data_IF_266271593364
#
_entry.id   IF_266271593364
#
_cell.length_a   1.000
_cell.length_b   1.000
_cell.length_c   1.000
_cell.angle_alpha   90.00
_cell.angle_beta   90.00
_cell.angle_gamma   90.00
#
_symmetry.space_group_name_H-M   'P 1'
#
loop_
_entity.id
_entity.type
_entity.pdbx_description
1 polymer ?
#
# COMPACT_ATOMS: atom_id res chain seq x y z
N UNK A 1 17.57 -17.76 -20.44
CA UNK A 1 16.14 -16.88 -18.86
C UNK A 1 16.89 -17.35 -18.04
N UNK A 2 16.24 -16.61 -16.67
CA UNK A 2 16.57 -17.20 -15.49
C UNK A 2 14.92 -17.12 -15.15
N UNK A 3 14.78 -18.25 -14.17
CA UNK A 3 13.44 -18.94 -13.84
C UNK A 3 13.04 -17.71 -12.44
N UNK A 4 12.31 -17.59 -12.36
CA UNK A 4 11.60 -16.68 -11.03
C UNK A 4 12.07 -17.13 -9.94
N UNK A 5 11.70 -18.60 -9.61
CA UNK A 5 11.54 -19.18 -8.29
C UNK A 5 13.22 -19.42 -8.35
N UNK A 6 14.39 -19.09 -8.99
CA UNK A 6 15.60 -18.87 -8.36
C UNK A 6 16.38 -17.76 -8.43
N UNK A 7 15.44 -16.81 -8.13
CA UNK A 7 15.95 -15.47 -7.90
C UNK A 7 15.38 -15.15 -6.24
N UNK A 8 15.13 -15.76 -5.37
CA UNK A 8 14.63 -16.12 -3.85
C UNK A 8 13.75 -16.68 -3.60
N UNK A 9 13.02 -17.25 -1.93
CA UNK A 9 12.22 -17.68 -1.45
C UNK A 9 11.06 -16.88 -1.36
N UNK A 10 10.72 -15.73 -2.17
CA UNK A 10 9.53 -14.86 -1.99
C UNK A 10 8.63 -14.43 -3.24
N UNK A 11 7.20 -14.35 -3.18
CA UNK A 11 6.88 -13.71 -4.07
C UNK A 11 7.37 -12.50 -5.08
N UNK A 12 7.39 -12.64 -6.45
CA UNK A 12 7.64 -11.36 -7.20
C UNK A 12 6.46 -10.87 -7.59
N UNK A 13 6.34 -9.68 -7.89
CA UNK A 13 5.76 -8.49 -8.94
C UNK A 13 6.17 -8.51 -9.63
N UNK A 14 5.70 -8.54 -11.23
CA UNK A 14 6.08 -7.17 -12.30
C UNK A 14 5.38 -5.79 -12.22
N UNK A 15 6.35 -4.86 -12.31
CA UNK A 15 6.03 -3.43 -12.61
C UNK A 15 6.27 -3.30 -14.38
N UNK A 16 5.28 -2.91 -14.64
CA UNK A 16 5.67 -2.96 -16.23
C UNK A 16 5.97 -1.74 -16.54
N UNK A 17 5.48 -0.64 -15.29
CA UNK A 17 5.99 0.54 -15.64
C UNK A 17 7.71 0.55 -15.84
N UNK A 18 8.12 -0.05 -14.67
CA UNK A 18 9.71 0.35 -14.41
C UNK A 18 10.15 -0.71 -15.03
N UNK A 19 9.65 -1.58 -15.77
CA UNK A 19 9.92 -3.02 -16.14
C UNK A 19 11.00 -3.80 -15.15
N UNK A 20 10.50 -3.70 -14.00
CA UNK A 20 10.93 -4.59 -12.49
C UNK A 20 10.07 -5.92 -12.26
N UNK A 21 11.02 -6.83 -12.02
CA UNK A 21 10.69 -7.48 -11.20
C UNK A 21 11.11 -6.89 -9.36
N UNK A 22 9.80 -6.78 -8.52
CA UNK A 22 9.92 -6.72 -7.29
C UNK A 22 9.55 -7.39 -6.13
N UNK A 23 10.35 -8.11 -5.42
CA UNK A 23 9.86 -8.43 -4.37
C UNK A 23 9.04 -8.56 -3.10
N UNK A 24 7.99 -9.37 -2.89
CA UNK A 24 6.87 -8.44 -2.49
C UNK A 24 7.11 -8.88 -0.55
N UNK A 25 7.90 -9.47 -0.10
CA UNK A 25 8.86 -8.89 1.21
C UNK A 25 9.55 -7.90 0.87
N UNK A 26 10.81 -8.46 0.41
CA UNK A 26 11.93 -7.46 0.44
C UNK A 26 11.88 -6.23 0.06
N UNK A 27 10.81 -5.86 -1.36
CA UNK A 27 11.01 -4.84 -1.62
C UNK A 27 11.81 -4.38 -2.68
N UNK A 28 12.83 -5.68 -2.52
CA UNK A 28 14.30 -5.58 -3.50
C UNK A 28 13.68 -6.23 -5.02
N UNK A 29 14.54 -5.18 -6.13
CA UNK A 29 14.28 -5.41 -7.28
C UNK A 29 15.37 -5.81 -8.17
N UNK A 30 14.61 -6.16 -9.75
CA UNK A 30 15.17 -6.74 -10.82
C UNK A 30 14.94 -5.69 -11.95
N UNK A 31 15.59 -4.91 -11.93
CA UNK A 31 15.65 -3.58 -12.64
C UNK A 31 15.75 -4.12 -14.43
N UNK A 32 15.17 -3.69 -15.90
CA UNK A 32 15.75 -4.38 -16.83
C UNK A 32 17.06 -3.30 -17.05
N UNK A 33 18.10 -3.32 -17.58
CA UNK A 33 19.12 -3.09 -17.82
C UNK A 33 20.08 -3.05 -17.41
N UNK A 34 19.99 -3.40 -15.99
CA UNK A 34 21.25 -3.61 -15.20
C UNK A 34 21.86 -4.75 -15.61
N UNK A 35 23.47 -4.45 -15.13
CA UNK A 35 24.43 -5.23 -15.64
C UNK A 35 24.28 -6.49 -14.35
N UNK A 36 24.42 -7.66 -14.71
CA UNK A 36 24.38 -9.38 -13.54
C UNK A 36 25.44 -10.04 -14.14
N UNK A 37 25.54 -10.82 -12.68
CA UNK A 37 26.02 -12.01 -13.16
C UNK A 37 25.84 -12.99 -12.95
N UNK A 38 25.72 -14.49 -14.10
CA UNK A 38 24.80 -15.50 -14.12
C UNK A 38 26.18 -16.62 -14.17
N UNK A 39 25.71 -17.90 -13.85
CA UNK A 39 25.68 -18.76 -13.97
C UNK A 39 25.03 -19.51 -15.23
N UNK A 40 25.58 -20.24 -16.42
CA UNK A 40 24.61 -21.02 -17.28
C UNK A 40 24.11 -22.22 -16.87
N UNK A 41 23.96 -22.98 -16.50
CA UNK A 41 22.81 -23.96 -16.23
C UNK A 41 22.57 -25.12 -17.03
N UNK A 42 22.08 -24.35 -18.01
CA UNK A 42 21.82 -25.68 -19.30
C UNK A 42 21.43 -25.44 -20.62
N UNK A 43 22.26 -25.57 -21.76
CA UNK A 43 22.25 -24.80 -23.02
C UNK A 43 21.40 -25.94 -23.87
N UNK A 44 20.09 -25.71 -24.36
CA UNK A 44 19.69 -26.82 -25.43
C UNK A 44 20.57 -26.36 -27.13
N UNK A 45 20.95 -27.33 -27.46
CA UNK A 45 21.91 -26.87 -28.83
C UNK A 45 20.92 -27.14 -30.12
N UNK A 46 19.31 -27.91 -29.87
CA UNK A 46 18.51 -27.78 -30.92
C UNK A 46 17.25 -26.70 -31.06
N UNK A 47 16.78 -25.63 -29.83
CA UNK A 47 16.09 -24.85 -29.51
C UNK A 47 17.15 -23.66 -29.35
N UNK A 48 18.54 -23.54 -29.48
CA UNK A 48 19.12 -22.21 -28.58
C UNK A 48 18.76 -21.91 -27.32
N UNK A 49 18.06 -22.41 -26.64
CA UNK A 49 17.17 -22.04 -25.37
C UNK A 49 18.31 -22.35 -23.84
N UNK A 50 18.83 -21.18 -23.21
CA UNK A 50 19.56 -20.87 -22.50
C UNK A 50 19.12 -20.85 -21.00
N UNK A 51 19.50 -21.36 -19.82
CA UNK A 51 18.94 -21.54 -18.82
C UNK A 51 20.33 -21.02 -17.80
N UNK A 52 19.66 -19.89 -17.05
CA UNK A 52 20.77 -19.34 -16.13
C UNK A 52 20.24 -19.40 -14.52
N UNK A 53 21.80 -18.84 -13.82
CA UNK A 53 21.31 -19.33 -12.68
C UNK A 53 22.09 -17.73 -12.10
N UNK A 54 21.22 -16.89 -10.96
CA UNK A 54 21.46 -15.31 -10.90
C UNK A 54 22.76 -15.61 -9.38
N UNK A 55 23.53 -14.69 -10.19
CA UNK A 55 24.84 -14.81 -8.61
C UNK A 55 24.70 -13.30 -8.30
N UNK A 56 24.11 -12.25 -9.22
CA UNK A 56 24.04 -10.92 -8.44
C UNK A 56 23.13 -11.19 -7.49
N UNK A 57 23.10 -10.16 -6.62
CA UNK A 57 22.20 -9.68 -5.65
C UNK A 57 20.84 -8.77 -6.32
N UNK A 58 20.13 -8.58 -5.85
CA UNK A 58 19.40 -7.66 -6.16
C UNK A 58 19.58 -6.10 -5.84
N UNK A 59 18.75 -5.11 -6.84
CA UNK A 59 18.75 -3.69 -6.59
C UNK A 59 18.20 -3.61 -5.33
N UNK A 60 18.47 -2.06 -4.55
CA UNK A 60 17.63 -1.66 -3.27
C UNK A 60 16.52 -1.57 -3.55
N UNK A 61 15.63 -1.64 -2.90
CA UNK A 61 14.01 -1.06 -2.87
C UNK A 61 14.15 0.55 -3.47
N UNK A 62 12.70 0.69 -4.04
CA UNK A 62 12.72 1.96 -4.48
C UNK A 62 12.44 2.64 -3.34
N UNK A 63 12.87 4.01 -2.87
CA UNK A 63 12.14 5.35 -2.16
C UNK A 63 10.83 4.97 -2.13
N UNK A 64 10.67 5.11 -3.21
CA UNK A 64 8.49 5.77 -3.24
C UNK A 64 7.84 5.30 -3.60
N UNK A 65 8.31 4.16 -3.36
CA UNK A 65 7.40 2.48 -3.74
C UNK A 65 6.25 2.59 -2.51
N UNK A 66 5.57 1.67 -2.64
CA UNK A 66 4.68 2.22 -1.67
C UNK A 66 4.81 0.36 -0.31
N UNK A 67 4.91 0.84 0.68
CA UNK A 67 5.43 -0.33 1.52
C UNK A 67 4.60 -1.88 1.17
N UNK A 68 5.55 -3.19 0.85
CA UNK A 68 4.20 -3.75 0.63
C UNK A 68 3.56 -4.33 1.84
N UNK A 69 2.25 -3.93 1.56
CA UNK A 69 0.92 -4.15 2.82
C UNK A 69 0.99 -6.03 3.00
N UNK A 70 1.79 -6.69 3.15
CA UNK A 70 1.93 -8.02 3.75
C UNK A 70 0.83 -8.18 4.51
N UNK A 71 -0.53 -8.38 4.01
CA UNK A 71 -2.02 -8.89 5.05
C UNK A 71 -2.86 -8.15 4.88
N UNK A 72 -2.66 -6.68 4.38
CA UNK A 72 -4.05 -5.46 4.41
C UNK A 72 -4.98 -5.65 3.66
N UNK A 73 -5.04 -7.21 3.32
CA UNK A 73 -6.91 -6.47 3.03
C UNK A 73 -7.45 -5.67 4.30
N UNK A 74 -7.79 -4.78 3.31
CA UNK A 74 -8.62 -3.47 4.68
C UNK A 74 -9.74 -4.64 4.88
N UNK A 75 -9.72 -5.29 6.33
CA UNK A 75 -10.99 -5.51 7.40
C UNK A 75 -10.92 -3.98 8.13
N UNK A 76 -11.58 -3.51 6.79
CA UNK A 76 -12.06 -2.35 7.97
C UNK A 76 -11.02 -1.01 7.53
N UNK A 77 -11.17 -0.18 6.54
CA UNK A 77 -10.47 1.41 6.49
C UNK A 77 -12.68 1.27 6.63
N UNK A 78 -12.66 2.38 7.87
CA UNK A 78 -13.73 3.02 7.96
C UNK A 78 -13.72 4.25 6.66
N UNK A 79 -13.85 4.10 5.31
CA UNK A 79 -14.24 4.72 4.50
C UNK A 79 -15.70 5.23 4.24
N UNK A 80 -16.46 6.29 4.77
CA UNK A 80 -17.37 7.13 3.98
C UNK A 80 -18.56 6.17 4.50
N UNK A 81 -19.42 6.52 5.57
CA UNK A 81 -20.94 6.32 5.82
C UNK A 81 -21.61 7.70 6.33
N UNK A 82 -22.01 9.03 5.44
CA UNK A 82 -22.89 9.58 6.23
C UNK A 82 -22.54 10.16 7.17
N UNK A 83 -23.20 11.96 7.17
CA UNK A 83 -23.27 12.44 8.39
C UNK A 83 -24.64 11.90 9.17
N UNK A 84 -24.72 11.59 10.00
CA UNK A 84 -25.70 11.05 11.24
C UNK A 84 -26.70 12.04 11.94
N UNK A 85 -27.45 12.85 10.30
CA UNK A 85 -28.22 13.39 10.81
C UNK A 85 -28.96 13.45 12.07
N UNK A 86 -29.54 14.10 13.27
CA UNK A 86 -29.76 13.73 14.53
C UNK A 86 -31.13 12.40 14.11
N UNK A 87 -30.57 12.01 15.74
CA UNK A 87 -31.93 10.70 16.20
C UNK A 87 -32.10 11.18 17.51
N UNK A 88 -33.36 11.18 17.75
CA UNK A 88 -33.69 11.63 19.52
C UNK A 88 -33.49 10.45 20.57
N UNK A 89 -33.17 10.92 21.62
CA UNK A 89 -32.57 10.39 22.90
C UNK A 89 -31.27 9.92 22.98
N UNK A 90 -30.90 10.47 23.64
CA UNK A 90 -29.86 10.32 24.95
C UNK A 90 -29.52 11.70 26.05
N UNK A 91 -30.09 11.32 26.96
CA UNK A 91 -29.73 12.46 27.94
C UNK A 91 -28.57 11.93 29.08
N UNK A 92 -27.60 13.26 28.52
CA UNK A 92 -26.66 12.64 29.44
C UNK A 92 -26.86 13.53 31.11
N UNK A 93 -27.02 12.38 32.07
CA UNK A 93 -27.49 12.55 33.64
C UNK A 93 -25.86 13.82 34.22
N UNK A 94 -26.01 14.96 34.63
CA UNK A 94 -25.07 15.17 35.67
C UNK A 94 -23.68 15.83 35.17
N UNK A 95 -23.95 17.71 35.10
CA UNK A 95 -23.47 17.91 36.11
C UNK A 95 -21.86 19.03 35.76
N UNK A 96 -22.30 19.86 34.94
CA UNK A 96 -21.55 21.45 35.21
C UNK A 96 -22.04 22.20 34.37
N UNK A 97 -22.27 23.21 34.57
CA UNK A 97 -23.51 24.84 34.41
C UNK A 97 -21.81 25.43 33.56
N UNK A 98 -21.74 26.30 32.66
CA UNK A 98 -21.46 26.94 32.37
C UNK A 98 -22.60 28.23 32.26
N UNK A 99 -22.17 29.81 33.28
CA UNK A 99 -22.86 31.07 33.48
C UNK A 99 -23.34 31.26 32.21
N UNK A 100 -24.66 31.56 32.18
CA UNK A 100 -25.49 31.97 31.41
C UNK A 100 -25.17 33.57 31.33
N UNK A 101 -25.70 33.92 29.73
CA UNK A 101 -25.36 35.32 29.45
C UNK A 101 -25.78 35.34 28.01
N UNK A 102 -26.90 35.28 27.57
CA UNK A 102 -27.44 35.84 26.34
C UNK A 102 -28.97 35.67 26.29
N UNK A 103 -29.22 37.03 27.30
CA UNK A 103 -30.70 37.27 27.19
C UNK A 103 -31.03 38.16 26.76
N UNK A 104 -32.00 37.46 25.57
CA UNK A 104 -33.30 38.64 25.39
C UNK A 104 -33.13 39.12 23.70
N UNK A 105 -34.09 38.02 22.90
CA UNK A 105 -34.72 38.56 21.71
C UNK A 105 -35.99 39.02 22.16
N UNK A 106 -35.97 40.60 22.35
CA UNK A 106 -37.41 41.06 22.46
C UNK A 106 -38.10 41.53 21.31
N UNK A 107 -39.10 40.95 20.67
CA UNK A 107 -40.36 40.94 19.91
C UNK A 107 -40.93 42.74 19.73
N UNK A 108 -40.74 43.02 18.53
CA UNK A 108 -41.79 43.93 17.78
C UNK A 108 -42.32 44.88 18.57
N UNK A 109 -41.85 46.14 17.57
CA UNK A 109 -43.42 47.17 17.03
C UNK A 109 -43.89 48.52 17.96
N UNK A 110 -43.85 49.52 16.78
CA UNK A 110 -44.57 50.89 16.81
C UNK A 110 -44.10 51.79 17.52
N UNK A 111 -43.78 52.87 17.54
CA UNK A 111 -44.49 54.48 17.41
C UNK A 111 -44.05 55.04 16.03
#
# INVERSE_FOLDING_TARGET
LVPVSSLGSEYFTHDDRSHALVGERSGLRWTLGRRVEVKLKEATPITGGLLFEMLSEPGPRDPNAPTARLGMRARGAPGGGYPKRGGPGSKPRDGKKPSGGLKGVRKGKRR
#
